data_IF_524165974520
#
_entry.id   IF_524165974520
#
_cell.length_a   1.000
_cell.length_b   1.000
_cell.length_c   1.000
_cell.angle_alpha   90.00
_cell.angle_beta   90.00
_cell.angle_gamma   90.00
#
_symmetry.space_group_name_H-M   'P 1'
#
loop_
_entity.id
_entity.type
_entity.pdbx_description
1 polymer ?
#
# COMPACT_ATOMS: atom_id res chain seq x y z
N UNK A 1 4.97 -9.61 9.38
CA UNK A 1 4.05 -8.43 10.07
C UNK A 1 2.81 -8.96 10.03
N UNK A 2 2.02 -8.58 10.67
CA UNK A 2 1.10 -9.33 10.58
C UNK A 2 -0.50 -8.58 9.78
N UNK A 3 -1.46 -8.86 9.40
CA UNK A 3 -2.73 -8.58 8.93
C UNK A 3 -3.69 -8.77 9.43
N UNK A 4 -4.70 -7.34 9.53
CA UNK A 4 -6.27 -7.86 10.34
C UNK A 4 -7.04 -7.49 8.84
N UNK A 5 -7.93 -7.04 9.62
CA UNK A 5 -9.27 -7.03 8.61
C UNK A 5 -9.35 -5.54 7.70
N UNK A 6 -8.13 -4.46 8.57
CA UNK A 6 -7.68 -3.29 8.61
C UNK A 6 -6.32 -3.33 7.41
N UNK A 7 -6.12 -4.52 7.31
CA UNK A 7 -4.39 -4.38 6.58
C UNK A 7 -3.26 -4.42 7.41
N UNK A 8 -2.37 -4.50 7.00
CA UNK A 8 -1.39 -4.57 7.60
C UNK A 8 -1.15 -3.99 9.22
N UNK A 9 -0.52 -4.63 9.92
CA UNK A 9 -0.49 -3.66 11.05
C UNK A 9 0.42 -2.99 11.14
N UNK A 10 0.42 -1.45 11.26
CA UNK A 10 1.34 -1.23 11.13
C UNK A 10 2.13 -0.29 12.92
N UNK A 11 1.36 -0.93 13.81
CA UNK A 11 1.98 -1.41 15.24
C UNK A 11 3.54 -2.28 15.12
N UNK A 12 2.91 -3.22 14.28
CA UNK A 12 4.30 -4.42 14.29
C UNK A 12 5.49 -3.96 13.26
N UNK A 13 5.10 -2.45 12.71
CA UNK A 13 6.14 -2.13 12.02
C UNK A 13 6.99 -0.88 12.99
N UNK A 14 5.96 -0.60 13.93
CA UNK A 14 7.23 0.10 15.36
C UNK A 14 7.92 -0.41 15.96
N UNK A 15 7.31 -1.72 16.14
CA UNK A 15 8.47 -2.84 17.24
C UNK A 15 9.84 -3.40 16.43
N UNK A 16 9.89 -2.70 14.80
CA UNK A 16 11.28 -2.95 14.23
C UNK A 16 11.88 -1.90 13.98
N UNK A 17 13.47 -2.25 13.61
CA UNK A 17 14.06 -1.28 13.48
C UNK A 17 13.96 -1.14 11.14
N UNK A 18 13.16 -1.62 10.61
CA UNK A 18 12.84 -1.49 9.48
C UNK A 18 12.82 0.30 8.88
N UNK A 19 13.05 0.35 8.02
CA UNK A 19 12.77 1.81 7.64
C UNK A 19 12.18 1.60 6.12
N UNK A 20 11.66 0.75 5.52
CA UNK A 20 10.99 0.31 4.15
C UNK A 20 9.96 -0.57 4.52
N UNK A 21 8.85 -0.64 3.53
CA UNK A 21 7.71 -1.37 3.66
C UNK A 21 7.16 -2.01 2.25
N UNK A 22 6.78 -2.70 1.92
CA UNK A 22 6.05 -3.05 0.69
C UNK A 22 4.22 -3.41 1.24
N UNK A 23 3.71 -2.45 0.47
CA UNK A 23 2.02 -2.85 0.38
C UNK A 23 1.58 -2.64 -0.72
N UNK A 24 0.82 -3.35 -0.73
CA UNK A 24 -0.36 -3.37 -1.97
C UNK A 24 -1.77 -2.77 -1.25
N UNK A 25 -2.12 -1.35 -1.51
CA UNK A 25 -3.12 -1.03 -0.39
C UNK A 25 -5.01 -1.51 -0.84
N UNK A 26 -4.72 -1.45 -2.61
CA UNK A 26 -5.95 -1.90 -2.64
C UNK A 26 -6.33 -3.16 -2.83
N UNK A 27 -5.68 -4.22 -2.82
CA UNK A 27 -5.78 -5.82 -2.08
C UNK A 27 -4.86 -6.65 -1.57
N UNK A 28 -4.40 -6.42 -0.57
CA UNK A 28 -3.23 -7.12 0.17
C UNK A 28 -3.14 -8.51 -0.23
N UNK A 29 -2.09 -8.71 -0.69
CA UNK A 29 -1.55 -9.87 -1.20
C UNK A 29 -1.32 -11.03 -0.04
N UNK A 30 -1.55 -12.12 0.01
CA UNK A 30 -2.72 -12.84 -1.06
C UNK A 30 -4.15 -12.62 0.19
N UNK A 31 -4.14 -11.72 1.13
CA UNK A 31 -5.24 -11.94 2.22
C UNK A 31 -6.58 -11.08 1.56
N UNK A 32 -6.04 -10.30 0.48
CA UNK A 32 -7.07 -9.50 -0.38
C UNK A 32 -7.88 -8.19 0.26
N UNK A 33 -7.42 -8.43 1.80
CA UNK A 33 -7.95 -7.14 2.33
C UNK A 33 -7.53 -5.74 1.97
N UNK A 34 -8.45 -4.85 1.89
CA UNK A 34 -8.16 -3.33 1.34
C UNK A 34 -7.64 -2.70 2.32
N UNK A 35 -6.80 -1.81 2.51
CA UNK A 35 -5.89 -0.69 3.38
C UNK A 35 -7.73 0.23 4.08
N UNK A 36 -7.85 0.07 5.20
CA UNK A 36 -8.77 1.38 5.55
C UNK A 36 -7.94 2.15 5.75
N UNK A 37 -8.99 3.41 5.47
CA UNK A 37 -8.64 5.05 5.52
C UNK A 37 -7.42 5.08 6.74
N UNK A 38 -8.01 4.54 7.98
CA UNK A 38 -7.58 4.84 9.24
C UNK A 38 -5.94 4.29 9.23
N UNK A 39 -5.87 2.82 8.57
CA UNK A 39 -4.48 2.09 8.52
C UNK A 39 -3.22 2.86 7.74
N UNK A 40 -4.24 3.91 6.03
CA UNK A 40 -3.21 4.46 5.36
C UNK A 40 -2.51 5.84 5.72
N UNK A 41 -3.47 6.29 6.68
CA UNK A 41 -3.14 7.57 7.84
C UNK A 41 -2.06 6.93 8.51
N UNK A 42 -2.00 5.90 9.40
CA UNK A 42 -1.24 5.45 10.51
C UNK A 42 0.06 4.95 9.76
N UNK A 43 -0.11 4.48 8.49
CA UNK A 43 1.45 4.31 7.76
C UNK A 43 1.88 5.39 7.11
N UNK A 44 1.24 6.21 6.89
CA UNK A 44 2.16 7.72 6.51
C UNK A 44 2.70 7.84 7.77
N UNK A 45 2.13 8.06 8.44
CA UNK A 45 2.17 8.63 10.06
C UNK A 45 4.23 8.25 10.43
N UNK A 46 3.96 6.62 10.43
CA UNK A 46 4.78 6.02 10.18
C UNK A 46 6.54 6.39 9.81
N UNK A 47 6.11 6.33 8.15
CA UNK A 47 6.72 6.59 7.19
C UNK A 47 7.74 8.30 7.60
N UNK A 48 6.64 9.18 7.62
CA UNK A 48 6.99 10.72 8.58
C UNK A 48 8.06 10.64 9.60
N UNK A 49 7.51 9.89 10.59
CA UNK A 49 8.41 9.81 11.86
C UNK A 49 9.22 8.96 12.12
N UNK A 50 9.94 7.74 11.16
CA UNK A 50 11.11 6.89 11.02
C UNK A 50 12.19 7.49 9.62
N UNK A 51 11.96 8.57 8.94
CA UNK A 51 11.97 8.65 7.77
C UNK A 51 12.12 7.49 6.73
N UNK A 52 10.80 7.04 6.98
CA UNK A 52 10.97 5.37 5.74
C UNK A 52 9.88 5.55 4.94
N UNK A 53 10.29 4.60 3.56
CA UNK A 53 9.86 4.59 2.89
C UNK A 53 9.16 3.52 2.30
N UNK A 54 7.66 3.80 2.15
CA UNK A 54 6.43 2.82 1.30
C UNK A 54 6.41 2.82 -0.14
N UNK A 55 6.67 1.29 0.05
CA UNK A 55 6.64 1.09 -1.79
C UNK A 55 5.07 0.48 -1.92
N UNK A 56 4.19 1.34 -2.42
CA UNK A 56 2.65 0.95 -2.87
C UNK A 56 3.23 0.29 -4.36
N UNK A 57 2.82 -0.81 -4.05
CA UNK A 57 2.47 -1.81 -5.78
C UNK A 57 1.06 -2.04 -6.16
N UNK A 58 0.90 -1.02 -6.86
CA UNK A 58 -0.93 -0.80 -7.40
C UNK A 58 -0.99 -2.43 -8.65
N UNK A 59 -0.96 -3.70 -7.95
CA UNK A 59 -0.53 -4.32 -9.22
C UNK A 59 -2.45 -4.37 -10.20
N UNK A 60 -3.39 -3.76 -9.58
CA UNK A 60 -4.90 -4.02 -10.16
C UNK A 60 -5.48 -3.21 -9.94
N UNK A 61 -4.62 -1.70 -10.18
CA UNK A 61 -5.16 -0.75 -10.15
C UNK A 61 -6.14 -0.61 -11.61
N UNK A 62 -6.14 -1.64 -12.47
CA UNK A 62 -6.90 -1.46 -13.11
C UNK A 62 -8.45 -2.14 -13.38
N UNK A 63 -8.38 -2.74 -12.52
CA UNK A 63 -9.62 -3.38 -12.19
C UNK A 63 -10.12 -2.92 -10.88
N UNK A 64 -10.90 -1.76 -11.30
CA UNK A 64 -11.48 -1.32 -10.13
C UNK A 64 -12.80 -1.99 -9.55
N UNK A 65 -12.62 -3.24 -8.98
CA UNK A 65 -13.28 -4.35 -8.94
C UNK A 65 -14.69 -3.89 -8.07
N UNK A 66 -14.86 -3.12 -6.82
CA UNK A 66 -15.96 -2.88 -6.72
C UNK A 66 -16.24 -1.65 -6.18
N UNK A 67 -15.71 -0.32 -6.62
CA UNK A 67 -15.71 0.96 -6.05
C UNK A 67 -15.31 2.09 -6.92
N UNK A 68 -15.72 3.00 -7.05
CA UNK A 68 -14.58 4.35 -6.98
C UNK A 68 -13.12 3.84 -6.81
N UNK A 69 -12.45 4.42 -7.37
CA UNK A 69 -10.94 4.25 -6.93
C UNK A 69 -10.72 4.52 -5.66
N UNK A 70 -9.63 3.55 -5.04
CA UNK A 70 -9.28 4.21 -3.84
C UNK A 70 -7.99 4.99 -4.16
N UNK A 71 -8.04 6.10 -3.95
CA UNK A 71 -6.59 7.10 -4.11
C UNK A 71 -4.97 6.61 -3.50
N UNK A 72 -4.59 6.36 -4.03
CA UNK A 72 -2.78 5.45 -4.11
C UNK A 72 -2.80 6.48 -2.72
N UNK A 73 -1.68 6.07 -1.97
CA UNK A 73 -0.45 6.53 -1.41
C UNK A 73 -0.24 7.62 -1.68
N UNK A 74 0.56 7.25 -2.81
CA UNK A 74 1.52 8.00 -3.46
C UNK A 74 0.81 9.55 -3.45
N UNK A 75 -0.74 9.72 -3.48
CA UNK A 75 -1.32 10.83 -3.99
C UNK A 75 -1.24 11.57 -2.58
N UNK A 76 -0.71 10.70 -1.47
CA UNK A 76 -1.37 11.52 -0.09
C UNK A 76 0.27 12.21 -0.01
N UNK A 77 1.00 11.18 0.12
CA UNK A 77 2.54 12.06 0.45
C UNK A 77 3.66 11.13 -0.58
N UNK A 78 4.44 12.09 -1.48
CA UNK A 78 5.01 12.25 -2.70
C UNK A 78 6.66 11.75 -2.20
N UNK A 79 6.77 12.19 -1.21
CA UNK A 79 8.18 12.07 -0.41
C UNK A 79 8.55 10.60 0.28
N UNK A 80 7.46 10.38 1.13
CA UNK A 80 7.59 8.94 1.70
C UNK A 80 6.89 7.91 1.20
N UNK A 81 6.28 8.12 -0.59
CA UNK A 81 5.71 7.18 -0.48
C UNK A 81 6.36 6.80 -2.65
N UNK A 82 6.79 5.42 -2.44
CA UNK A 82 7.40 5.15 -3.92
C UNK A 82 6.49 4.54 -4.46
N UNK A 83 5.80 4.95 -5.34
CA UNK A 83 4.19 4.04 -6.45
C UNK A 83 5.01 3.15 -7.46
N UNK A 84 4.56 2.26 -6.86
CA UNK A 84 4.75 0.52 -8.18
C UNK A 84 3.70 0.55 -8.98
N UNK A 85 3.21 0.85 -10.16
CA UNK A 85 2.43 0.58 -10.85
C UNK A 85 2.86 0.03 -11.78
N UNK A 86 1.41 -1.28 -12.36
CA UNK A 86 2.35 -2.00 -14.06
C UNK A 86 1.10 -1.58 -15.04
N UNK A 87 1.09 -0.84 -16.09
CA UNK A 87 0.40 -1.07 -16.91
C UNK A 87 0.28 -2.74 -17.98
N UNK A 88 0.95 -3.84 -17.34
CA UNK A 88 0.97 -5.41 -17.95
C UNK A 88 0.00 -5.58 -18.48
N UNK A 89 -0.97 -5.27 -16.84
CA UNK A 89 -1.84 -6.36 -17.20
C UNK A 89 -3.59 -5.92 -18.13
N UNK A 90 -3.00 -4.24 -18.23
CA UNK A 90 -3.91 -3.60 -19.30
C UNK A 90 -3.37 -4.08 -20.85
N UNK A 91 -1.92 -4.02 -20.91
CA UNK A 91 -1.46 -3.84 -22.01
C UNK A 91 -1.08 -5.13 -23.15
N UNK A 92 -0.55 -6.70 -22.67
CA UNK A 92 -1.06 -7.76 -22.75
C UNK A 92 -0.49 -8.88 -22.11
N UNK A 93 -1.40 -9.56 -21.93
CA UNK A 93 -1.10 -10.82 -20.43
C UNK A 93 0.38 -11.44 -20.47
N UNK A 94 1.38 -10.90 -21.24
CA UNK A 94 2.83 -11.56 -21.50
C UNK A 94 3.93 -10.66 -21.46
N UNK A 95 3.84 -9.45 -20.61
CA UNK A 95 5.01 -8.53 -20.20
C UNK A 95 5.20 -8.43 -18.79
#
# INVERSE_FOLDING_TARGET
MRVDDEGIRVTDLGETDVRMVLVTPAHQLPMGVVLSAGRRHALLDWAVARDGLIVEDDYDAEYGYDGQPVGTLQGLDRQHVAYIGSASKTLAPAL
#
